data_IF_877165336049
#
_entry.id   IF_877165336049
#
_cell.length_a   1.000
_cell.length_b   1.000
_cell.length_c   1.000
_cell.angle_alpha   90.00
_cell.angle_beta   90.00
_cell.angle_gamma   90.00
#
_symmetry.space_group_name_H-M   'P 1'
#
loop_
_entity.id
_entity.type
_entity.pdbx_description
1 polymer ?
#
# COMPACT_ATOMS: atom_id res chain seq x y z
N UNK A 1 34.04 -67.35 47.65
CA UNK A 1 32.38 -67.74 47.64
C UNK A 1 31.73 -66.84 47.30
N UNK A 2 31.29 -66.20 46.61
CA UNK A 2 29.40 -65.66 45.96
C UNK A 2 28.45 -66.39 46.42
N UNK A 3 27.28 -66.04 46.99
CA UNK A 3 26.36 -65.20 46.09
C UNK A 3 25.86 -63.79 46.96
N UNK A 4 25.50 -62.65 45.82
CA UNK A 4 24.42 -61.97 46.11
C UNK A 4 22.84 -62.85 46.17
N UNK A 5 21.87 -61.87 46.47
CA UNK A 5 20.74 -61.52 45.89
C UNK A 5 20.09 -59.80 46.45
N UNK A 6 20.10 -59.18 45.85
CA UNK A 6 18.96 -58.90 44.99
C UNK A 6 18.39 -57.21 45.64
N UNK A 7 18.11 -56.38 45.19
CA UNK A 7 18.30 -55.02 45.14
C UNK A 7 16.34 -54.78 46.23
N UNK A 8 16.68 -54.08 46.73
CA UNK A 8 15.56 -53.06 47.40
C UNK A 8 16.05 -51.64 47.86
N UNK A 9 15.60 -51.00 47.05
CA UNK A 9 16.11 -49.16 48.21
C UNK A 9 15.65 -47.72 46.68
N UNK A 10 14.36 -47.58 47.38
CA UNK A 10 14.44 -46.01 47.09
C UNK A 10 13.98 -45.27 45.81
N UNK A 11 12.23 -45.04 46.74
CA UNK A 11 11.49 -43.67 45.91
C UNK A 11 12.08 -42.42 46.04
N UNK A 12 12.49 -42.03 45.16
CA UNK A 12 11.95 -40.46 45.44
C UNK A 12 13.55 -39.37 45.35
N UNK A 13 13.74 -38.75 43.74
CA UNK A 13 13.65 -37.34 43.69
C UNK A 13 13.93 -36.97 42.63
N UNK A 14 13.09 -36.00 42.21
CA UNK A 14 13.65 -35.31 41.09
C UNK A 14 14.88 -34.32 40.70
N UNK A 15 14.85 -34.11 39.42
CA UNK A 15 16.11 -33.04 38.86
C UNK A 15 15.11 -31.99 38.32
N UNK A 16 14.84 -30.74 39.10
CA UNK A 16 14.07 -29.95 38.33
C UNK A 16 14.48 -29.24 36.90
N UNK A 17 14.05 -29.16 36.18
CA UNK A 17 13.85 -29.21 34.83
C UNK A 17 14.41 -27.42 34.86
N UNK A 18 15.83 -27.10 34.35
CA UNK A 18 16.02 -25.47 34.34
C UNK A 18 14.32 -24.57 33.39
N UNK A 19 13.97 -23.75 34.35
CA UNK A 19 12.71 -23.12 33.98
C UNK A 19 13.49 -22.82 32.73
N UNK A 20 12.47 -22.89 31.41
CA UNK A 20 11.94 -22.38 29.94
C UNK A 20 11.42 -20.98 30.59
N UNK A 21 12.63 -19.97 30.53
CA UNK A 21 12.53 -18.49 29.96
C UNK A 21 11.29 -18.82 29.01
N UNK A 22 10.34 -17.87 29.37
CA UNK A 22 9.42 -17.78 28.21
C UNK A 22 10.22 -16.33 26.94
N UNK A 23 10.98 -16.80 25.81
CA UNK A 23 11.54 -16.16 25.14
C UNK A 23 10.79 -15.30 25.03
N UNK A 24 10.73 -13.89 25.31
CA UNK A 24 9.81 -12.40 24.86
C UNK A 24 10.25 -12.88 23.37
N UNK A 25 9.26 -13.44 22.42
CA UNK A 25 8.56 -13.10 21.25
C UNK A 25 9.35 -11.86 20.78
N UNK A 26 10.27 -11.71 20.08
CA UNK A 26 10.52 -10.35 19.09
C UNK A 26 9.51 -10.48 18.44
N UNK A 27 8.71 -9.56 18.11
CA UNK A 27 7.69 -9.15 17.14
C UNK A 27 8.93 -9.12 16.11
N UNK A 28 8.76 -9.78 14.76
CA UNK A 28 8.89 -8.90 13.56
C UNK A 28 9.54 -7.59 13.51
N UNK A 29 10.80 -7.08 13.96
CA UNK A 29 10.27 -5.59 13.54
C UNK A 29 10.58 -4.93 12.63
N UNK A 30 10.36 -5.31 11.72
CA UNK A 30 10.15 -4.84 10.13
C UNK A 30 8.67 -4.51 9.93
N UNK A 31 8.16 -5.00 10.41
CA UNK A 31 6.21 -4.99 10.90
C UNK A 31 5.81 -3.80 11.47
N UNK A 32 6.04 -3.19 12.56
CA UNK A 32 5.80 -2.41 13.46
C UNK A 32 6.55 -1.06 13.14
N UNK A 33 7.45 -1.15 11.94
CA UNK A 33 7.94 0.07 11.50
C UNK A 33 6.93 0.97 10.28
N UNK A 34 6.46 -0.58 9.41
CA UNK A 34 6.03 -0.24 8.17
C UNK A 34 4.30 0.09 8.96
N UNK A 35 3.99 -0.58 10.03
CA UNK A 35 2.32 -0.30 10.33
C UNK A 35 2.45 1.71 11.08
N UNK A 36 3.59 1.83 11.50
CA UNK A 36 3.62 3.14 12.36
C UNK A 36 3.89 4.06 11.18
N UNK A 37 4.70 3.87 10.35
CA UNK A 37 5.02 4.76 8.99
C UNK A 37 3.55 5.13 8.38
N UNK A 38 2.40 4.27 8.50
CA UNK A 38 1.02 3.98 7.40
C UNK A 38 0.07 4.68 8.71
N UNK A 39 0.39 4.44 9.59
CA UNK A 39 -0.59 5.77 10.65
C UNK A 39 -0.07 6.89 10.79
N UNK A 40 0.97 7.03 10.83
CA UNK A 40 1.82 8.41 10.41
C UNK A 40 1.36 9.11 9.08
N UNK A 41 1.28 8.77 8.18
CA UNK A 41 0.53 8.78 6.85
C UNK A 41 -1.08 9.00 6.58
N UNK A 42 -1.76 8.18 7.57
CA UNK A 42 -2.98 8.24 7.51
C UNK A 42 -3.75 9.37 8.39
N UNK A 43 -2.77 9.66 9.54
CA UNK A 43 -2.82 10.84 9.89
C UNK A 43 -2.46 11.94 8.89
N UNK A 44 -1.28 12.56 8.29
CA UNK A 44 -1.37 13.62 7.57
C UNK A 44 -2.71 13.46 6.34
N UNK A 45 -3.03 12.40 5.75
CA UNK A 45 -4.07 12.58 4.59
C UNK A 45 -5.35 12.69 5.71
N UNK A 46 -5.62 12.45 6.71
CA UNK A 46 -6.87 12.90 7.51
C UNK A 46 -6.86 14.73 7.67
N UNK A 47 -5.68 14.90 7.62
CA UNK A 47 -5.35 16.41 7.68
C UNK A 47 -5.64 17.35 6.88
N UNK A 48 -5.50 16.78 5.51
CA UNK A 48 -5.01 17.13 3.90
C UNK A 48 -6.36 16.96 3.58
N UNK A 49 -7.32 15.95 3.50
CA UNK A 49 -7.96 15.86 3.00
C UNK A 49 -9.80 16.11 3.95
N UNK A 50 -11.06 16.21 3.37
CA UNK A 50 -12.25 16.77 3.96
C UNK A 50 -12.46 15.95 5.09
N UNK A 51 -11.87 14.80 5.81
CA UNK A 51 -12.08 13.76 6.48
C UNK A 51 -12.22 13.87 7.87
N UNK A 52 -13.06 13.89 9.13
CA UNK A 52 -13.21 13.91 10.39
C UNK A 52 -12.95 13.28 11.24
N UNK A 53 -13.22 11.72 10.65
CA UNK A 53 -13.68 10.35 10.97
C UNK A 53 -12.59 9.41 10.41
N UNK A 54 -11.38 8.75 10.88
CA UNK A 54 -11.17 7.83 10.41
C UNK A 54 -11.91 6.59 9.75
N UNK A 55 -12.73 6.30 10.70
CA UNK A 55 -13.41 4.92 10.04
C UNK A 55 -14.59 5.69 8.17
N UNK A 56 -15.03 7.08 8.17
CA UNK A 56 -15.00 7.27 6.81
C UNK A 56 -13.96 7.43 6.04
N UNK A 57 -13.18 7.53 6.28
CA UNK A 57 -11.72 7.60 5.22
C UNK A 57 -11.56 6.44 4.61
N UNK A 58 -11.03 5.20 5.87
CA UNK A 58 -11.30 4.01 5.48
C UNK A 58 -12.62 4.11 4.47
N UNK A 59 -13.83 3.68 4.53
CA UNK A 59 -15.25 3.73 4.16
C UNK A 59 -15.02 4.36 2.56
N UNK A 60 -14.06 5.58 2.61
CA UNK A 60 -13.52 5.82 1.19
C UNK A 60 -12.88 5.34 0.42
N UNK A 61 -11.72 4.71 1.36
CA UNK A 61 -10.72 4.24 0.53
C UNK A 61 -11.18 2.71 -0.03
N UNK A 62 -12.39 2.26 1.02
CA UNK A 62 -12.86 1.20 -0.05
C UNK A 62 -13.64 1.46 -0.96
N UNK A 63 -13.67 2.35 -1.52
CA UNK A 63 -15.24 2.81 -2.17
C UNK A 63 -14.62 2.75 -4.04
N UNK A 64 -15.58 2.33 -4.28
CA UNK A 64 -15.47 2.26 -6.02
C UNK A 64 -14.31 3.81 -6.48
N UNK A 65 -14.16 5.00 -5.70
CA UNK A 65 -14.05 6.18 -6.58
C UNK A 65 -12.62 6.62 -6.03
N UNK A 66 -11.89 4.95 -5.27
CA UNK A 66 -10.58 4.62 -4.94
C UNK A 66 -9.80 3.55 -5.54
N UNK A 67 -10.84 2.60 -5.44
CA UNK A 67 -10.14 1.20 -5.34
C UNK A 67 -10.22 1.00 -6.75
N UNK A 68 -10.99 1.64 -7.99
CA UNK A 68 -11.45 1.37 -9.20
C UNK A 68 -10.08 2.00 -9.98
N UNK A 69 -9.79 3.66 -9.55
CA UNK A 69 -8.10 4.26 -10.10
C UNK A 69 -7.48 3.28 -9.14
N UNK A 70 -7.33 2.94 -8.35
CA UNK A 70 -6.01 1.93 -7.73
C UNK A 70 -5.89 0.47 -8.51
N UNK A 71 -6.71 -0.09 -8.56
CA UNK A 71 -7.15 -1.15 -9.49
C UNK A 71 -6.56 -1.41 -10.99
N UNK A 72 -6.45 0.15 -11.34
CA UNK A 72 -6.58 0.35 -13.15
C UNK A 72 -4.88 0.79 -12.61
N UNK A 73 -4.19 1.42 -11.95
CA UNK A 73 -3.14 1.88 -11.65
C UNK A 73 -2.08 0.49 -11.12
N UNK A 74 -2.83 -0.75 -10.14
CA UNK A 74 -1.75 -1.81 -10.12
C UNK A 74 -1.57 -2.85 -10.77
N UNK A 75 -2.72 -2.89 -11.76
CA UNK A 75 -3.13 -3.78 -13.17
C UNK A 75 -1.92 -3.42 -14.32
N UNK A 76 -2.20 -1.67 -14.69
CA UNK A 76 -1.48 -1.26 -15.62
C UNK A 76 -0.08 -0.94 -15.58
N UNK A 77 0.42 -0.64 -14.21
CA UNK A 77 2.27 0.04 -13.87
C UNK A 77 2.37 -0.61 -12.84
N UNK A 78 1.81 -1.06 -11.66
CA UNK A 78 2.58 -1.45 -10.34
C UNK A 78 3.56 -2.73 -10.36
N UNK A 79 2.48 -3.64 -11.10
CA UNK A 79 2.19 -5.38 -11.10
C UNK A 79 3.71 -5.54 -11.95
N UNK A 80 3.62 -4.52 -12.61
CA UNK A 80 4.67 -4.96 -13.94
C UNK A 80 6.47 -4.39 -13.53
N UNK A 81 6.27 -3.59 -12.98
CA UNK A 81 7.19 -2.59 -12.35
C UNK A 81 7.76 -3.08 -11.16
N UNK A 82 7.02 -4.15 -10.59
CA UNK A 82 7.40 -4.99 -9.41
C UNK A 82 8.35 -5.96 -10.26
N UNK A 83 7.25 -6.46 -11.30
CA UNK A 83 8.01 -7.60 -11.71
C UNK A 83 9.51 -7.06 -12.50
N UNK A 84 9.38 -6.28 -12.72
CA UNK A 84 10.91 -5.68 -13.75
C UNK A 84 11.87 -5.34 -12.85
N UNK A 85 11.83 -5.36 -11.47
CA UNK A 85 13.00 -4.48 -10.21
C UNK A 85 12.79 -5.93 -9.79
N UNK A 86 12.17 -7.44 -9.84
CA UNK A 86 12.42 -8.55 -9.60
C UNK A 86 13.58 -8.78 -10.11
N UNK A 87 13.21 -9.05 -11.78
CA UNK A 87 14.03 -10.00 -12.55
C UNK A 87 15.51 -8.88 -12.71
N UNK A 88 15.35 -7.69 -12.32
CA UNK A 88 16.58 -7.17 -11.99
C UNK A 88 17.73 -7.11 -11.20
N UNK A 89 17.56 -8.22 -10.51
CA UNK A 89 18.54 -8.93 -9.56
C UNK A 89 17.76 -8.91 -8.49
N UNK A 90 19.11 -9.69 -7.45
CA UNK A 90 18.23 -9.79 -6.24
C UNK A 90 18.65 -8.61 -5.07
N UNK A 91 17.49 -8.32 -4.76
CA UNK A 91 17.06 -7.29 -3.31
C UNK A 91 17.58 -7.61 -2.43
N UNK A 92 18.28 -6.81 -1.84
CA UNK A 92 19.04 -6.94 -0.43
C UNK A 92 17.82 -7.31 0.59
N UNK A 93 18.63 -8.86 1.21
CA UNK A 93 17.77 -9.58 2.02
C UNK A 93 16.89 -10.49 1.70
N UNK A 94 16.88 -10.80 0.67
CA UNK A 94 16.55 -12.64 0.22
C UNK A 94 14.62 -12.13 0.31
N UNK A 95 14.29 -10.66 0.46
CA UNK A 95 12.32 -11.03 0.39
C UNK A 95 12.37 -10.29 -1.23
N UNK A 96 11.06 -11.11 -1.58
CA UNK A 96 10.64 -10.04 -2.81
C UNK A 96 9.92 -8.85 -2.64
N UNK A 97 10.75 -8.32 -3.79
CA UNK A 97 10.25 -6.72 -4.01
C UNK A 97 8.99 -6.32 -3.82
N UNK A 98 8.63 -5.33 -2.84
CA UNK A 98 7.47 -4.95 -2.55
C UNK A 98 7.25 -3.72 -3.06
N UNK A 99 5.84 -2.77 -3.47
CA UNK A 99 5.79 -2.14 -4.16
C UNK A 99 6.98 -0.88 -3.46
N UNK A 100 6.89 -0.85 -2.59
CA UNK A 100 8.21 0.57 -2.00
C UNK A 100 9.53 0.09 -2.86
N UNK A 101 9.83 -1.11 -3.77
CA UNK A 101 11.11 -0.97 -4.58
C UNK A 101 10.93 -0.36 -5.36
N UNK A 102 9.51 -0.23 -6.03
CA UNK A 102 9.30 1.02 -7.50
C UNK A 102 9.24 2.30 -7.18
N UNK A 103 10.41 2.85 -7.49
CA UNK A 103 10.55 4.57 -7.72
C UNK A 103 9.67 5.07 -7.72
N UNK A 104 9.34 6.50 -6.83
CA UNK A 104 8.00 7.36 -7.14
C UNK A 104 8.25 8.43 -8.00
N UNK A 105 7.63 8.75 -8.86
CA UNK A 105 8.23 10.32 -9.51
C UNK A 105 7.46 11.76 -8.55
N UNK A 106 8.31 12.63 -8.85
CA UNK A 106 8.44 13.90 -7.98
C UNK A 106 7.30 14.23 -7.82
N UNK A 107 6.43 14.60 -6.74
CA UNK A 107 5.36 14.74 -5.98
C UNK A 107 4.70 16.32 -6.86
N UNK A 108 5.46 17.08 -6.37
CA UNK A 108 5.54 18.36 -7.00
C UNK A 108 4.70 18.27 -8.32
N UNK A 109 6.15 17.87 -9.26
CA UNK A 109 5.68 17.59 -10.70
C UNK A 109 4.66 16.88 -11.42
N UNK A 110 4.63 15.76 -10.76
CA UNK A 110 3.16 14.84 -10.95
C UNK A 110 2.31 15.87 -11.05
N UNK A 111 1.67 16.45 -9.79
CA UNK A 111 0.46 17.02 -9.12
C UNK A 111 0.09 18.10 -9.97
N UNK A 112 1.30 18.75 -10.48
CA UNK A 112 1.31 20.00 -11.25
C UNK A 112 0.52 19.57 -12.52
N UNK A 113 1.42 18.45 -13.51
CA UNK A 113 1.19 17.61 -14.31
C UNK A 113 -0.69 17.36 -14.52
N UNK A 114 -1.20 16.56 -13.20
CA UNK A 114 -2.39 15.98 -13.24
C UNK A 114 -3.09 17.26 -12.90
N UNK A 115 -2.85 18.13 -12.41
CA UNK A 115 -3.57 19.14 -12.29
C UNK A 115 -4.02 20.39 -14.02
N UNK A 116 -2.62 20.41 -14.41
CA UNK A 116 -2.92 20.78 -15.85
C UNK A 116 -3.97 19.92 -17.02
N UNK A 117 -3.74 18.62 -16.74
CA UNK A 117 -4.05 17.37 -17.24
C UNK A 117 -5.96 17.87 -17.35
N UNK A 118 -6.39 17.49 -15.54
CA UNK A 118 -7.88 17.90 -15.61
C UNK A 118 -8.42 19.26 -16.09
N UNK A 119 -7.67 20.13 -15.84
CA UNK A 119 -7.98 21.62 -16.45
C UNK A 119 -8.05 21.78 -17.69
N UNK A 120 -7.12 21.29 -18.47
CA UNK A 120 -7.35 20.90 -19.86
C UNK A 120 -8.17 20.07 -20.78
N UNK A 121 -8.48 18.98 -20.09
CA UNK A 121 -9.29 18.08 -20.16
C UNK A 121 -8.46 17.02 -21.55
N UNK A 122 -7.11 16.53 -20.89
CA UNK A 122 -6.01 16.57 -21.47
C UNK A 122 -6.78 14.67 -22.06
N UNK A 123 -6.88 14.64 -23.33
CA UNK A 123 -7.57 13.42 -23.90
C UNK A 123 -6.83 11.98 -23.06
N UNK A 124 -5.18 12.17 -23.37
CA UNK A 124 -4.51 11.47 -22.59
C UNK A 124 -4.95 10.79 -21.20
N UNK A 125 -5.44 11.64 -20.41
CA UNK A 125 -5.30 11.44 -19.03
C UNK A 125 -7.20 11.43 -18.62
N UNK A 126 -7.79 11.73 -19.71
CA UNK A 126 -9.82 11.85 -19.28
C UNK A 126 -10.53 11.08 -19.59
N UNK A 127 -10.08 10.19 -21.16
CA UNK A 127 -11.19 9.06 -21.66
C UNK A 127 -10.83 7.54 -20.75
N UNK A 128 -12.49 7.73 -21.32
CA UNK A 128 -12.10 5.92 -20.38
C UNK A 128 -11.41 4.75 -21.53
N UNK A 129 -10.27 4.44 -20.60
CA UNK A 129 -9.35 3.67 -21.47
C UNK A 129 -8.49 3.98 -22.36
N UNK A 130 -7.90 5.06 -22.21
CA UNK A 130 -6.85 5.76 -22.88
C UNK A 130 -5.90 4.60 -23.44
N UNK A 131 -5.43 4.73 -24.44
CA UNK A 131 -3.74 4.13 -24.61
C UNK A 131 -2.65 4.26 -24.21
N UNK A 132 -2.12 3.23 -23.56
CA UNK A 132 -1.21 3.47 -22.19
C UNK A 132 0.09 2.78 -22.95
N UNK A 133 0.33 2.57 -24.53
CA UNK A 133 1.63 1.39 -24.61
C UNK A 133 2.84 2.57 -24.99
N UNK A 134 2.83 3.69 -24.65
CA UNK A 134 3.40 5.13 -24.20
C UNK A 134 3.78 5.20 -23.28
N UNK A 135 2.99 5.05 -22.18
CA UNK A 135 3.06 5.61 -20.49
C UNK A 135 4.83 5.57 -19.92
N UNK A 136 4.49 6.63 -19.30
CA UNK A 136 6.25 6.68 -18.46
C UNK A 136 5.37 6.65 -16.93
N UNK A 137 6.39 5.77 -15.68
CA UNK A 137 5.50 5.89 -14.91
C UNK A 137 5.09 6.81 -13.80
N UNK A 138 5.55 8.67 -14.24
CA UNK A 138 4.70 9.30 -14.28
C UNK A 138 3.35 9.54 -14.82
N UNK A 139 3.01 9.20 -15.71
CA UNK A 139 1.89 9.27 -16.73
C UNK A 139 0.66 8.44 -16.12
N UNK A 140 1.54 7.23 -15.34
CA UNK A 140 0.16 6.12 -14.88
C UNK A 140 -0.20 6.82 -12.90
N UNK A 141 0.85 7.98 -12.91
CA UNK A 141 0.40 8.22 -11.41
C UNK A 141 0.05 10.36 -12.11
N UNK A 142 -0.29 10.57 -12.51
CA UNK A 142 -0.99 11.75 -13.15
C UNK A 142 -2.31 11.33 -13.83
N UNK A 143 -2.60 10.35 -14.32
CA UNK A 143 -3.74 9.58 -14.30
C UNK A 143 -4.69 8.86 -13.31
N UNK A 144 -4.16 7.96 -11.96
CA UNK A 144 -4.58 8.45 -10.97
C UNK A 144 -5.04 9.08 -10.20
N UNK A 145 -4.42 10.30 -10.39
CA UNK A 145 -4.88 11.71 -9.53
C UNK A 145 -6.45 11.92 -10.50
N UNK A 146 -5.79 12.40 -12.17
CA UNK A 146 -7.14 12.97 -12.36
C UNK A 146 -8.16 12.00 -12.62
N UNK A 147 -7.81 10.83 -12.45
CA UNK A 147 -9.43 9.97 -12.37
C UNK A 147 -9.86 10.21 -10.62
N UNK A 148 -8.96 10.02 -9.74
CA UNK A 148 -9.07 10.23 -8.36
C UNK A 148 -10.37 11.49 -7.91
N UNK A 149 -9.54 12.86 -8.64
CA UNK A 149 -10.08 13.98 -8.12
C UNK A 149 -11.23 13.67 -9.39
N UNK A 150 -11.19 13.69 -10.41
CA UNK A 150 -12.65 13.76 -11.03
C UNK A 150 -13.91 13.28 -10.29
N UNK A 151 -13.90 11.97 -10.48
CA UNK A 151 -14.56 11.10 -9.53
C UNK A 151 -15.46 11.70 -8.58
N UNK A 152 -14.49 12.25 -7.63
CA UNK A 152 -14.70 12.73 -6.08
C UNK A 152 -15.17 13.88 -6.06
N UNK A 153 -15.29 14.88 -7.45
CA UNK A 153 -15.59 16.16 -7.68
C UNK A 153 -17.59 15.66 -7.88
N UNK A 154 -17.44 14.85 -8.37
CA UNK A 154 -19.08 14.24 -8.86
C UNK A 154 -20.02 13.66 -7.45
N UNK A 155 -18.82 13.51 -6.49
CA UNK A 155 -19.37 12.59 -5.15
C UNK A 155 -19.20 14.27 -4.40
N UNK A 156 -18.91 15.02 -4.64
CA UNK A 156 -18.73 16.34 -3.79
C UNK A 156 -18.02 16.41 -3.23
N UNK A 157 -16.98 15.25 -2.96
CA UNK A 157 -15.79 15.42 -1.77
C UNK A 157 -14.89 16.73 -1.83
N UNK A 158 -14.83 16.87 -3.30
CA UNK A 158 -14.14 18.32 -3.22
C UNK A 158 -15.53 19.13 -4.34
N UNK A 159 -15.93 20.72 -4.18
CA UNK A 159 -16.36 21.73 -5.12
C UNK A 159 -15.54 21.98 -6.30
N UNK A 160 -15.84 22.03 -7.33
CA UNK A 160 -15.83 22.73 -8.30
C UNK A 160 -14.99 24.31 -8.29
N UNK A 161 -15.38 24.88 -7.04
CA UNK A 161 -14.72 26.17 -6.51
C UNK A 161 -13.72 26.14 -5.62
N UNK A 162 -13.69 25.10 -4.97
CA UNK A 162 -12.20 24.68 -4.21
C UNK A 162 -11.45 24.29 -5.16
N UNK A 163 -11.55 23.18 -5.93
CA UNK A 163 -10.56 23.33 -7.16
C UNK A 163 -9.79 24.32 -7.88
N UNK A 164 -10.80 25.34 -8.33
CA UNK A 164 -10.50 26.27 -8.76
C UNK A 164 -9.05 27.17 -7.83
N UNK A 165 -9.25 27.09 -6.48
CA UNK A 165 -8.71 28.03 -5.65
C UNK A 165 -7.05 27.16 -5.19
N UNK A 166 -7.79 25.93 -5.00
CA UNK A 166 -6.54 24.79 -4.09
C UNK A 166 -6.05 23.72 -4.96
N UNK A 167 -6.65 22.98 -6.41
CA UNK A 167 -6.29 22.38 -7.07
C UNK A 167 -4.80 21.64 -6.95
N UNK A 168 -4.12 22.27 -7.31
CA UNK A 168 -2.61 22.08 -6.76
C UNK A 168 -2.48 21.21 -5.32
N UNK A 169 -3.46 21.94 -4.09
CA UNK A 169 -3.18 21.06 -3.27
C UNK A 169 -3.45 20.01 -3.29
N UNK A 170 -4.91 19.48 -3.60
CA UNK A 170 -5.81 18.76 -3.52
C UNK A 170 -4.83 17.55 -4.56
N UNK A 171 -4.44 17.76 -6.05
CA UNK A 171 -3.49 16.88 -6.59
C UNK A 171 -2.22 16.36 -5.79
N UNK A 172 -1.76 16.71 -4.50
CA UNK A 172 -0.33 16.85 -3.64
C UNK A 172 -1.53 16.02 -2.67
N UNK A 173 -2.27 15.81 -2.40
CA UNK A 173 -3.32 15.10 -1.16
C UNK A 173 -3.64 13.79 -1.82
N UNK A 174 -4.25 13.75 -3.24
CA UNK A 174 -4.26 12.60 -3.98
C UNK A 174 -3.45 11.82 -4.68
N UNK A 175 -2.12 12.70 -4.65
CA UNK A 175 -0.68 11.58 -4.57
C UNK A 175 -0.30 10.70 -3.57
N UNK A 176 -0.47 11.90 -2.59
CA UNK A 176 -0.49 11.14 -1.03
C UNK A 176 -1.20 9.63 -0.95
N UNK A 177 -2.21 9.86 -1.42
CA UNK A 177 -3.36 8.69 -1.15
C UNK A 177 -2.89 7.55 -2.28
N UNK A 178 -2.51 7.81 -2.99
CA UNK A 178 -1.42 6.75 -3.87
C UNK A 178 -0.62 6.09 -3.47
N UNK A 179 0.50 6.92 -2.47
CA UNK A 179 1.70 6.87 -2.01
C UNK A 179 1.06 5.33 -1.24
N UNK A 180 0.01 5.97 -0.15
CA UNK A 180 -0.87 5.39 1.47
C UNK A 180 -0.86 4.00 0.82
N UNK A 181 -1.67 3.82 -0.24
CA UNK A 181 -2.17 2.88 -0.79
C UNK A 181 -1.25 1.78 -1.53
N UNK A 182 -0.63 2.29 -2.28
CA UNK A 182 0.97 1.50 -2.13
C UNK A 182 1.58 0.85 -1.19
N UNK A 183 1.65 1.75 -0.23
CA UNK A 183 2.05 0.80 1.57
C UNK A 183 1.22 0.14 1.77
N UNK A 184 0.09 -0.03 1.76
CA UNK A 184 -1.10 -0.70 2.37
C UNK A 184 -1.84 -1.72 2.10
N UNK A 185 -2.43 -1.35 0.57
CA UNK A 185 -3.00 -2.51 -0.50
C UNK A 185 -2.34 -3.51 -1.15
N UNK A 186 -1.14 -3.88 -0.35
CA UNK A 186 -0.33 -5.03 -0.65
C UNK A 186 -0.89 -6.33 -0.59
N UNK A 187 -2.23 -6.59 -0.62
CA UNK A 187 -2.40 -7.95 -0.75
C UNK A 187 -2.63 -8.35 -2.28
N UNK A 188 -2.34 -9.01 -3.58
CA UNK A 188 -3.11 -9.35 -3.96
C UNK A 188 -3.70 -10.43 -3.60
N UNK A 189 -4.94 -10.56 -4.37
CA UNK A 189 -5.83 -12.00 -3.79
C UNK A 189 -5.11 -12.92 -4.28
N UNK A 190 -4.97 -13.59 -3.00
CA UNK A 190 -3.88 -15.23 -3.68
C UNK A 190 -4.68 -15.96 -4.58
N UNK A 191 -6.26 -15.50 -5.03
CA UNK A 191 -7.40 -16.26 -5.30
C UNK A 191 -7.72 -15.18 -6.44
N UNK A 192 -7.41 -14.64 -7.41
CA UNK A 192 -8.39 -13.88 -8.13
C UNK A 192 -9.37 -14.08 -8.84
N UNK A 193 -10.49 -14.23 -8.86
CA UNK A 193 -11.76 -14.35 -9.94
C UNK A 193 -11.04 -15.03 -11.46
N UNK A 194 -11.02 -16.31 -11.64
CA UNK A 194 -10.91 -16.29 -13.21
C UNK A 194 -11.93 -16.38 -13.75
N UNK A 195 -12.39 -15.50 -14.62
CA UNK A 195 -13.41 -15.53 -15.74
C UNK A 195 -13.00 -16.23 -16.85
N UNK A 196 -12.31 -17.52 -16.58
CA UNK A 196 -12.91 -18.29 -17.90
C UNK A 196 -14.01 -17.90 -19.37
N UNK A 197 -12.91 -17.27 -20.16
CA UNK A 197 -14.14 -17.61 -21.22
C UNK A 197 -14.68 -18.66 -21.66
#
# INVERSE_FOLDING_TARGET
>A
MVPKPAAVGTVAAMPTSPARTPALANPPASYSSSSRVSLQHERLLLELLPFKDATKFHDWLDSNFVRGPWNEFNADFLSRAIADVAAAGPTTGGLPPGPSAVPEPDKIRTAQAAREALNGRKAKFCVYRPDKSAWTAEDHHVRFIVTLVADNMLQNLWYESEWKKKGLDIAKAAYEVLIFLKATMVYADPNPPSYSA
#
